data_IF_665155450851
#
_entry.id   IF_665155450851
#
_cell.length_a   1.000
_cell.length_b   1.000
_cell.length_c   1.000
_cell.angle_alpha   90.00
_cell.angle_beta   90.00
_cell.angle_gamma   90.00
#
_symmetry.space_group_name_H-M   'P 1'
#
loop_
_entity.id
_entity.type
_entity.pdbx_description
1 polymer ?
#
# COMPACT_ATOMS: atom_id res chain seq x y z
N UNK A 1 1.12 -17.38 22.79
CA UNK A 1 1.49 -16.13 21.80
C UNK A 1 3.05 -15.45 22.45
N UNK A 2 3.95 -15.76 22.79
CA UNK A 2 5.40 -15.22 23.22
C UNK A 2 5.69 -16.26 22.06
N UNK A 3 5.91 -17.96 21.65
CA UNK A 3 6.16 -18.29 20.82
C UNK A 3 6.15 -17.95 18.98
N UNK A 4 4.55 -17.90 19.23
CA UNK A 4 3.94 -16.96 18.18
C UNK A 4 4.93 -15.75 17.49
N UNK A 5 4.94 -15.05 18.51
CA UNK A 5 5.24 -13.51 18.50
C UNK A 5 7.20 -13.87 18.06
N UNK A 6 7.88 -14.65 18.89
CA UNK A 6 9.34 -15.29 18.26
C UNK A 6 9.60 -15.47 17.11
N UNK A 7 8.65 -16.80 16.83
CA UNK A 7 8.34 -17.09 14.49
C UNK A 7 8.46 -15.80 14.21
N UNK A 8 7.82 -15.27 14.70
CA UNK A 8 7.04 -13.89 13.50
C UNK A 8 8.57 -13.34 13.03
N UNK A 9 8.72 -12.82 14.37
CA UNK A 9 9.88 -11.85 14.69
C UNK A 9 11.30 -12.53 13.65
N UNK A 10 11.61 -13.90 13.74
CA UNK A 10 12.63 -14.61 12.79
C UNK A 10 11.75 -14.49 11.51
N UNK A 11 10.78 -14.79 11.33
CA UNK A 11 10.43 -14.90 9.71
C UNK A 11 10.86 -13.63 9.17
N UNK A 12 10.23 -12.04 10.33
CA UNK A 12 10.39 -11.20 9.35
C UNK A 12 11.89 -10.81 8.86
N UNK A 13 12.80 -10.87 10.52
CA UNK A 13 14.12 -10.93 10.23
C UNK A 13 14.73 -11.67 8.66
N UNK A 14 14.19 -12.99 8.23
CA UNK A 14 14.67 -13.42 7.25
C UNK A 14 14.34 -12.85 6.07
N UNK A 15 13.40 -12.32 5.89
CA UNK A 15 12.56 -11.66 4.59
C UNK A 15 13.50 -10.20 4.67
N UNK A 16 13.63 -9.59 6.02
CA UNK A 16 14.48 -8.04 5.69
C UNK A 16 15.68 -8.65 5.16
N UNK A 17 16.17 -9.49 5.63
CA UNK A 17 17.60 -10.13 5.50
C UNK A 17 17.65 -10.43 3.76
N UNK A 18 16.73 -10.80 3.63
CA UNK A 18 16.32 -11.71 1.71
C UNK A 18 16.03 -10.22 0.89
N UNK A 19 15.61 -10.05 1.22
CA UNK A 19 14.78 -8.62 0.63
C UNK A 19 16.21 -7.92 0.32
N UNK A 20 17.00 -7.56 1.28
CA UNK A 20 18.22 -6.52 1.19
C UNK A 20 19.11 -7.13 0.84
N UNK A 21 19.17 -8.41 0.21
CA UNK A 21 20.27 -8.97 -0.58
C UNK A 21 19.83 -9.07 -1.96
N UNK A 22 18.39 -8.40 -2.61
CA UNK A 22 18.18 -8.97 -3.99
C UNK A 22 17.86 -7.63 -3.90
N UNK A 23 17.31 -6.48 -3.19
CA UNK A 23 17.47 -4.90 -3.77
C UNK A 23 19.15 -4.64 -4.05
N UNK A 24 19.49 -4.82 -2.96
CA UNK A 24 21.23 -4.15 -3.27
C UNK A 24 21.30 -4.66 -4.69
N UNK A 25 21.78 -6.02 -4.72
CA UNK A 25 22.45 -6.77 -5.70
C UNK A 25 21.45 -6.14 -7.30
N UNK A 26 20.11 -6.07 -7.55
CA UNK A 26 19.36 -5.93 -8.55
C UNK A 26 19.66 -4.35 -8.92
N UNK A 27 19.64 -3.42 -7.88
CA UNK A 27 20.21 -2.02 -7.83
C UNK A 27 21.25 -1.72 -8.90
N UNK A 28 22.93 -2.66 -8.82
CA UNK A 28 23.28 -2.73 -9.44
C UNK A 28 23.43 -2.80 -10.76
N UNK A 29 22.75 -3.65 -11.58
CA UNK A 29 22.16 -4.78 -12.86
C UNK A 29 21.50 -3.01 -13.31
N UNK A 30 20.57 -2.28 -12.78
CA UNK A 30 20.22 -1.00 -13.43
C UNK A 30 21.28 -0.30 -14.12
N UNK A 31 22.48 0.12 -13.69
CA UNK A 31 23.13 0.79 -14.32
C UNK A 31 24.16 1.76 -13.17
N UNK A 32 24.62 2.24 -14.27
CA UNK A 32 26.30 3.31 -13.29
C UNK A 32 25.93 4.30 -12.98
N UNK A 33 25.89 4.75 -11.95
CA UNK A 33 25.61 6.23 -10.97
C UNK A 33 26.44 6.95 -11.60
N UNK A 34 27.83 6.96 -11.90
CA UNK A 34 28.99 7.47 -12.08
C UNK A 34 28.77 8.16 -13.35
N UNK A 35 28.22 7.88 -14.20
CA UNK A 35 27.54 7.86 -15.85
C UNK A 35 26.38 9.38 -15.28
N UNK A 36 25.47 9.39 -14.25
CA UNK A 36 24.42 10.73 -14.24
C UNK A 36 25.33 11.64 -13.39
N UNK A 37 26.76 11.35 -12.37
CA UNK A 37 26.43 12.34 -11.38
C UNK A 37 28.15 13.04 -11.68
N UNK A 38 29.07 12.41 -12.75
CA UNK A 38 29.72 12.90 -13.53
C UNK A 38 29.94 13.91 -15.02
N UNK A 39 29.81 15.38 -15.18
CA UNK A 39 29.98 15.75 -16.27
C UNK A 39 30.72 14.55 -17.41
N UNK A 40 30.13 14.07 -18.48
CA UNK A 40 31.20 13.48 -19.74
C UNK A 40 32.68 14.11 -19.67
N UNK A 41 32.36 15.63 -19.88
CA UNK A 41 33.97 16.31 -19.66
C UNK A 41 34.56 16.22 -18.37
N UNK A 42 34.53 15.55 -17.15
CA UNK A 42 34.90 15.92 -16.11
C UNK A 42 36.34 15.00 -16.13
N UNK A 43 37.68 15.46 -15.51
CA UNK A 43 38.83 15.24 -15.43
C UNK A 43 38.41 13.77 -15.35
N UNK A 44 39.46 12.89 -15.70
CA UNK A 44 39.73 11.32 -15.16
C UNK A 44 39.86 11.12 -13.28
N UNK A 45 40.88 12.37 -13.25
CA UNK A 45 41.11 12.13 -11.07
C UNK A 45 40.01 12.80 -10.93
N UNK A 46 38.67 13.83 -11.65
CA UNK A 46 37.54 13.90 -10.38
C UNK A 46 36.46 13.12 -10.57
N UNK A 47 36.71 11.90 -11.83
CA UNK A 47 35.72 11.10 -11.80
C UNK A 47 36.02 10.10 -10.88
N UNK A 48 37.49 9.75 -11.09
CA UNK A 48 37.81 8.63 -9.42
C UNK A 48 37.61 9.23 -8.45
N UNK A 49 38.01 10.87 -8.32
CA UNK A 49 37.73 11.15 -6.66
C UNK A 49 35.93 10.84 -6.68
N UNK A 50 34.98 10.66 -7.40
CA UNK A 50 34.09 11.03 -7.21
C UNK A 50 33.35 9.29 -6.64
N UNK A 51 34.29 8.32 -7.58
CA UNK A 51 34.18 7.25 -7.47
C UNK A 51 34.68 6.34 -5.79
N UNK A 52 35.40 6.79 -5.67
CA UNK A 52 35.95 6.67 -3.85
C UNK A 52 35.94 7.25 -3.03
N UNK A 53 34.63 8.67 -3.29
CA UNK A 53 34.27 9.59 -2.25
C UNK A 53 32.72 8.78 -2.31
N UNK A 54 32.09 7.68 -2.93
CA UNK A 54 31.17 7.24 -2.97
C UNK A 54 31.18 5.70 -2.76
N UNK A 55 31.84 5.33 -2.32
CA UNK A 55 33.12 3.83 -1.86
C UNK A 55 32.79 2.96 -3.06
N UNK A 56 32.34 3.72 -4.42
CA UNK A 56 31.69 2.42 -5.72
C UNK A 56 33.31 1.74 -6.22
N UNK A 57 34.23 1.90 -5.80
CA UNK A 57 35.36 1.01 -6.01
C UNK A 57 35.79 0.15 -5.02
N UNK A 58 35.09 -0.83 -4.31
CA UNK A 58 34.82 -1.87 -3.27
C UNK A 58 34.66 -2.54 -4.22
N UNK A 59 34.91 -3.72 -3.94
CA UNK A 59 34.09 -5.13 -4.36
C UNK A 59 32.58 -5.25 -3.85
N UNK A 60 31.86 -5.51 -4.66
CA UNK A 60 30.21 -5.29 -4.44
C UNK A 60 29.74 -5.80 -3.10
N UNK A 61 30.48 -7.38 -3.11
CA UNK A 61 30.45 -7.98 -1.54
C UNK A 61 30.73 -7.15 -0.17
N UNK A 62 31.76 -6.38 -0.14
CA UNK A 62 32.46 -5.35 0.51
C UNK A 62 31.09 -3.88 1.18
N UNK A 63 30.86 -3.65 -0.25
CA UNK A 63 29.78 -2.67 0.06
C UNK A 63 28.69 -2.92 0.37
N UNK A 64 28.15 -4.36 0.12
CA UNK A 64 26.73 -4.94 0.85
C UNK A 64 27.08 -5.26 1.94
N UNK A 65 27.98 -5.42 2.81
CA UNK A 65 28.46 -5.79 3.99
C UNK A 65 28.80 -4.34 5.04
N UNK A 66 29.07 -3.58 4.10
CA UNK A 66 29.28 -1.99 4.66
C UNK A 66 27.88 -1.51 4.51
N UNK A 67 27.06 -1.84 3.74
CA UNK A 67 26.19 -1.22 3.49
C UNK A 67 25.04 -2.12 5.10
N UNK A 68 25.17 -3.28 4.87
CA UNK A 68 24.37 -4.15 6.01
C UNK A 68 24.70 -3.49 7.55
N UNK A 69 26.06 -3.14 8.03
CA UNK A 69 26.65 -2.75 8.88
C UNK A 69 26.16 -1.31 9.60
N UNK A 70 26.06 -0.25 8.41
CA UNK A 70 25.47 0.91 8.73
C UNK A 70 23.65 0.73 8.94
N UNK A 71 23.36 -0.05 7.99
CA UNK A 71 21.60 -0.39 8.21
C UNK A 71 21.65 -0.69 9.52
N UNK A 72 22.19 -1.52 10.52
CA UNK A 72 21.86 -2.07 11.45
C UNK A 72 22.13 -0.53 12.67
N UNK A 73 22.37 0.08 12.44
CA UNK A 73 22.91 1.56 13.29
C UNK A 73 21.91 2.21 12.76
N UNK A 74 21.00 2.16 11.59
CA UNK A 74 20.00 3.44 11.23
C UNK A 74 20.66 3.90 10.15
N UNK A 75 21.43 3.76 9.58
CA UNK A 75 22.32 4.75 8.13
C UNK A 75 21.61 4.09 7.29
N UNK A 76 21.15 3.80 6.41
CA UNK A 76 20.51 3.20 5.08
C UNK A 76 21.59 3.87 3.97
N UNK A 77 22.69 5.06 4.14
CA UNK A 77 22.74 5.88 3.38
C UNK A 77 22.80 7.52 3.02
N UNK A 78 23.42 7.56 2.03
CA UNK A 78 23.11 9.41 1.68
C UNK A 78 22.95 9.19 0.20
N UNK A 79 21.66 9.98 -0.46
CA UNK A 79 21.33 9.83 -1.60
C UNK A 79 22.54 10.88 -2.44
N UNK A 80 22.73 10.01 -3.59
CA UNK A 80 23.52 10.48 -4.09
C UNK A 80 23.61 11.91 -5.05
N UNK A 81 22.02 11.79 -5.58
CA UNK A 81 21.79 13.27 -5.84
C UNK A 81 20.76 14.41 -5.28
N UNK A 82 20.45 14.27 -4.38
CA UNK A 82 19.82 14.87 -3.01
C UNK A 82 21.18 15.53 -2.02
N UNK A 83 22.10 14.57 -1.74
CA UNK A 83 23.35 14.61 -0.86
C UNK A 83 22.81 14.81 0.59
N UNK A 84 21.38 14.47 1.23
CA UNK A 84 20.96 14.29 2.23
C UNK A 84 20.62 12.72 3.02
N UNK A 85 21.04 12.54 3.78
CA UNK A 85 20.39 10.92 4.06
C UNK A 85 18.92 10.17 3.53
N UNK A 86 18.95 9.03 3.37
CA UNK A 86 18.16 8.54 2.54
C UNK A 86 17.10 8.27 3.19
N UNK A 87 16.79 8.06 4.47
CA UNK A 87 15.89 7.98 5.47
C UNK A 87 15.13 9.36 5.51
N UNK A 88 15.76 10.24 5.47
CA UNK A 88 14.75 11.43 5.74
C UNK A 88 14.07 11.77 4.58
N UNK A 89 14.89 11.58 3.80
CA UNK A 89 14.08 11.48 1.88
C UNK A 89 12.60 11.32 2.21
N UNK A 90 12.84 9.99 2.62
CA UNK A 90 11.22 9.15 2.36
C UNK A 90 10.66 9.39 3.49
N UNK A 91 11.29 9.52 4.83
CA UNK A 91 10.28 9.85 6.23
C UNK A 91 9.56 10.88 5.52
N UNK A 92 9.98 12.22 5.23
CA UNK A 92 9.09 13.56 4.44
C UNK A 92 8.21 12.89 3.39
N UNK A 93 8.38 11.70 3.00
CA UNK A 93 7.30 11.33 1.87
C UNK A 93 5.53 10.62 2.41
N UNK A 94 6.28 9.62 3.63
CA UNK A 94 5.50 8.40 4.16
C UNK A 94 4.03 9.86 4.48
N UNK A 95 4.08 10.62 4.79
CA UNK A 95 2.55 11.28 5.27
C UNK A 95 1.51 11.48 4.15
N UNK A 96 2.06 11.66 2.67
CA UNK A 96 1.32 11.44 1.67
C UNK A 96 1.04 10.53 0.78
N UNK A 97 1.97 9.00 1.25
CA UNK A 97 1.32 7.96 0.99
C UNK A 97 -0.10 7.44 1.95
N UNK A 98 1.05 7.71 2.96
CA UNK A 98 -0.35 7.40 4.04
C UNK A 98 -1.57 7.50 3.57
N UNK A 99 -1.77 8.92 3.40
CA UNK A 99 -3.14 10.29 3.38
C UNK A 99 -3.37 9.27 2.57
N UNK A 100 -2.78 9.26 1.08
CA UNK A 100 -3.79 8.72 0.09
C UNK A 100 -4.05 6.94 0.44
N UNK A 101 -3.42 6.34 0.64
CA UNK A 101 -3.68 5.05 0.71
C UNK A 101 -5.21 5.09 2.20
N UNK A 102 -5.10 5.71 3.67
CA UNK A 102 -6.14 5.46 4.47
C UNK A 102 -7.26 6.21 3.59
N UNK A 103 -7.73 7.38 2.83
CA UNK A 103 -8.95 7.59 1.83
C UNK A 103 -8.95 6.55 1.39
N UNK A 104 -8.22 5.93 0.43
CA UNK A 104 -8.39 4.35 -0.46
C UNK A 104 -9.39 3.53 0.36
N UNK A 105 -8.45 3.03 1.50
CA UNK A 105 -9.31 2.35 2.38
C UNK A 105 -10.67 2.86 2.62
N UNK A 106 -10.58 3.76 3.25
CA UNK A 106 -11.81 4.53 3.24
C UNK A 106 -13.00 4.50 2.26
N UNK A 107 -12.63 4.79 0.93
CA UNK A 107 -13.56 4.49 0.25
C UNK A 107 -13.90 3.07 -0.34
N UNK A 108 -12.94 1.99 0.07
CA UNK A 108 -12.92 0.57 -0.21
C UNK A 108 -14.27 0.49 0.74
N UNK A 109 -14.16 0.75 2.02
CA UNK A 109 -14.69 0.41 3.35
C UNK A 109 -16.34 0.53 3.04
N UNK A 110 -16.47 2.41 2.37
CA UNK A 110 -17.86 3.06 2.38
C UNK A 110 -18.59 2.79 1.06
N UNK A 111 -17.92 2.17 0.12
CA UNK A 111 -18.53 1.55 -1.49
C UNK A 111 -18.87 0.47 -1.51
N UNK A 112 -17.66 -0.60 -1.13
CA UNK A 112 -17.61 -2.21 -1.03
C UNK A 112 -18.18 -2.72 -0.22
N UNK A 113 -18.18 -2.34 0.87
CA UNK A 113 -19.07 -3.18 1.97
C UNK A 113 -21.09 -3.10 1.96
N UNK A 114 -21.29 -1.81 1.51
CA UNK A 114 -22.87 -1.23 1.04
C UNK A 114 -22.97 -2.41 -0.33
N UNK A 115 -21.94 -1.85 -0.86
CA UNK A 115 -22.53 -2.58 -2.35
C UNK A 115 -22.43 -4.23 -2.45
N UNK A 116 -21.15 -4.81 -1.71
CA UNK A 116 -21.40 -5.88 -1.38
C UNK A 116 -22.27 -6.23 -0.48
N UNK A 117 -22.96 -5.90 0.56
CA UNK A 117 -24.30 -5.81 1.36
C UNK A 117 -25.50 -6.52 0.07
N UNK A 118 -25.65 -5.65 -0.44
CA UNK A 118 -26.95 -5.39 -1.38
C UNK A 118 -26.73 -6.38 -2.74
N UNK A 119 -25.82 -6.64 -3.18
CA UNK A 119 -25.45 -7.54 -4.37
C UNK A 119 -25.42 -8.89 -3.70
N UNK A 120 -25.13 -9.36 -2.27
CA UNK A 120 -25.18 -10.66 -1.60
C UNK A 120 -27.01 -10.73 -1.26
N UNK A 121 -27.75 -9.57 -1.08
CA UNK A 121 -28.93 -9.98 -0.52
C UNK A 121 -30.00 -10.23 -1.38
N UNK A 122 -29.34 -9.73 -2.82
CA UNK A 122 -30.60 -9.51 -3.63
C UNK A 122 -29.85 -10.50 -4.89
N UNK A 123 -28.79 -11.53 -4.81
CA UNK A 123 -27.80 -12.28 -5.48
C UNK A 123 -28.76 -13.19 -6.52
N UNK A 124 -29.67 -13.05 -6.49
CA UNK A 124 -30.82 -14.39 -7.77
C UNK A 124 -31.26 -13.28 -8.76
N UNK A 125 -31.17 -11.73 -7.89
CA UNK A 125 -31.83 -10.60 -8.64
C UNK A 125 -31.14 -9.75 -9.77
N UNK A 126 -31.64 -9.02 -10.78
CA UNK A 126 -30.96 -8.38 -11.80
C UNK A 126 -29.59 -6.90 -11.24
N UNK A 127 -30.29 -6.66 -10.41
CA UNK A 127 -29.52 -5.51 -9.10
C UNK A 127 -28.04 -6.34 -9.04
N UNK A 128 -28.42 -7.59 -8.06
CA UNK A 128 -27.14 -7.83 -7.16
C UNK A 128 -26.18 -8.36 -8.56
N UNK A 129 -26.67 -9.12 -9.60
CA UNK A 129 -25.77 -9.84 -10.87
C UNK A 129 -25.23 -8.50 -11.29
N UNK A 130 -26.12 -7.50 -11.66
CA UNK A 130 -25.31 -5.95 -12.40
C UNK A 130 -24.45 -5.41 -11.20
N UNK A 131 -24.23 -5.33 -9.94
CA UNK A 131 -23.35 -5.11 -9.24
C UNK A 131 -22.34 -6.04 -8.51
N UNK A 132 -22.34 -7.47 -9.21
CA UNK A 132 -21.64 -7.95 -9.57
C UNK A 132 -20.82 -7.95 -10.27
N UNK A 133 -21.09 -7.99 -11.75
CA UNK A 133 -20.87 -7.50 -13.24
C UNK A 133 -20.10 -6.39 -12.77
N UNK A 134 -20.63 -5.22 -12.82
CA UNK A 134 -19.91 -3.76 -12.91
C UNK A 134 -18.40 -3.82 -11.89
N UNK A 135 -18.29 -4.97 -10.84
CA UNK A 135 -16.94 -4.90 -10.08
C UNK A 135 -16.08 -5.59 -10.75
N UNK A 136 -16.50 -6.60 -11.47
CA UNK A 136 -15.14 -7.02 -12.59
C UNK A 136 -14.60 -5.98 -13.29
N UNK A 137 -15.10 -5.09 -14.00
CA UNK A 137 -14.91 -3.86 -14.54
C UNK A 137 -13.69 -3.35 -14.06
N UNK A 138 -13.75 -2.63 -12.73
CA UNK A 138 -13.20 -2.16 -11.59
C UNK A 138 -11.55 -3.21 -11.63
N UNK A 139 -11.86 -4.22 -11.80
CA UNK A 139 -10.83 -5.16 -11.92
C UNK A 139 -9.74 -5.16 -13.35
N UNK A 140 -10.47 -5.32 -13.88
CA UNK A 140 -10.23 -5.51 -15.40
C UNK A 140 -9.38 -4.74 -15.92
N UNK A 141 -8.90 -3.37 -15.57
CA UNK A 141 -8.48 -2.55 -16.07
C UNK A 141 -7.17 -2.11 -15.46
N UNK A 142 -6.03 -2.05 -16.30
CA UNK A 142 -4.16 -1.64 -15.65
C UNK A 142 -4.52 -0.64 -14.89
N UNK A 143 -4.56 -0.40 -13.65
CA UNK A 143 -4.70 0.91 -12.79
C UNK A 143 -3.82 2.01 -13.41
N UNK A 144 -2.96 2.23 -14.08
CA UNK A 144 -2.36 3.15 -14.90
C UNK A 144 -3.03 3.66 -15.85
N UNK A 145 -3.67 2.88 -16.62
CA UNK A 145 -4.90 3.40 -17.82
C UNK A 145 -6.09 4.09 -16.94
N UNK A 146 -6.56 3.53 -15.77
CA UNK A 146 -8.08 3.80 -15.03
C UNK A 146 -7.15 5.37 -14.93
N UNK A 147 -6.56 5.77 -14.02
CA UNK A 147 -5.52 6.53 -13.48
C UNK A 147 -5.50 7.70 -14.74
N UNK A 148 -5.19 7.54 -15.92
CA UNK A 148 -5.53 8.31 -17.22
C UNK A 148 -6.18 8.84 -17.38
N UNK A 149 -7.59 7.74 -17.62
CA UNK A 149 -9.04 7.78 -18.23
C UNK A 149 -9.34 9.23 -16.70
N UNK A 150 -9.29 8.70 -15.45
CA UNK A 150 -9.66 9.32 -14.83
C UNK A 150 -9.73 11.01 -14.94
N UNK A 151 -7.67 11.25 -15.17
CA UNK A 151 -7.60 12.76 -15.30
C UNK A 151 -8.52 13.42 -16.57
N UNK A 152 -8.14 12.18 -17.87
CA UNK A 152 -8.71 13.12 -18.85
C UNK A 152 -10.48 13.06 -19.10
N UNK A 153 -10.98 12.19 -18.18
CA UNK A 153 -12.44 12.74 -17.63
C UNK A 153 -12.73 13.70 -16.55
N UNK A 154 -12.22 14.22 -15.35
CA UNK A 154 -12.75 15.06 -14.42
C UNK A 154 -11.37 15.90 -14.45
N UNK A 155 -10.13 16.20 -15.08
CA UNK A 155 -9.77 17.68 -14.93
C UNK A 155 -9.76 17.71 -16.74
N UNK A 156 -9.60 17.45 -17.01
CA UNK A 156 -9.29 17.97 -18.98
C UNK A 156 -10.82 17.81 -19.05
N UNK A 157 -11.89 17.40 -19.59
CA UNK A 157 -13.04 17.20 -20.24
C UNK A 157 -14.15 18.01 -18.94
N UNK A 158 -14.32 17.93 -17.92
CA UNK A 158 -15.45 18.29 -17.15
C UNK A 158 -14.81 19.51 -16.69
N UNK A 159 -13.23 19.54 -15.87
CA UNK A 159 -12.54 20.97 -15.68
C UNK A 159 -13.15 20.67 -13.98
N UNK A 160 -13.30 19.82 -13.21
CA UNK A 160 -14.03 19.69 -12.19
C UNK A 160 -12.58 19.29 -11.17
N UNK A 161 -11.71 18.52 -11.22
CA UNK A 161 -10.24 18.52 -10.22
C UNK A 161 -9.37 18.32 -11.11
N UNK A 162 -8.04 19.47 -10.41
CA UNK A 162 -7.07 19.21 -10.84
C UNK A 162 -6.43 18.09 -11.27
N UNK A 163 -5.78 17.97 -12.18
CA UNK A 163 -4.91 16.80 -12.52
C UNK A 163 -3.65 16.19 -11.96
N UNK A 164 -2.94 16.76 -11.39
CA UNK A 164 -2.06 16.28 -10.25
C UNK A 164 -1.58 16.95 -9.08
N UNK A 165 -0.69 16.44 -8.32
CA UNK A 165 -0.36 17.27 -7.01
C UNK A 165 -0.90 17.05 -6.18
N UNK A 166 -0.70 17.47 -4.74
CA UNK A 166 -0.99 17.19 -3.46
C UNK A 166 -2.05 18.29 -3.32
N UNK A 167 -2.17 19.67 -3.50
CA UNK A 167 -3.05 20.65 -3.01
C UNK A 167 -2.09 21.02 -2.14
N UNK A 168 -2.67 22.38 -1.30
CA UNK A 168 -2.63 23.05 0.37
C UNK A 168 -2.73 21.84 1.16
N UNK A 169 -1.39 21.94 2.17
CA UNK A 169 -1.78 21.48 2.94
C UNK A 169 -1.52 21.86 4.88
N UNK A 170 -2.06 21.28 5.32
CA UNK A 170 -2.38 21.61 6.91
C UNK A 170 -1.07 21.53 7.94
N UNK A 171 -0.08 21.55 8.56
CA UNK A 171 0.82 21.21 9.69
C UNK A 171 0.00 20.76 11.29
N UNK A 172 -0.02 18.76 11.09
CA UNK A 172 -0.47 18.56 12.42
C UNK A 172 0.31 17.81 13.17
N UNK A 173 0.87 18.50 14.80
CA UNK A 173 2.07 17.96 15.14
C UNK A 173 3.14 17.93 13.96
N UNK A 174 3.40 18.59 13.12
CA UNK A 174 4.35 18.95 12.50
C UNK A 174 4.06 17.96 10.98
N UNK A 175 3.49 17.35 11.07
CA UNK A 175 2.61 16.26 10.04
C UNK A 175 2.30 16.85 8.66
N UNK A 176 2.11 17.39 7.87
CA UNK A 176 1.39 18.19 6.36
C UNK A 176 0.62 17.19 5.90
N UNK A 177 -0.48 17.58 6.48
CA UNK A 177 -2.37 16.94 5.50
C UNK A 177 -2.82 17.16 4.97
N UNK A 178 -2.70 17.28 3.97
CA UNK A 178 -3.77 17.91 2.93
C UNK A 178 -5.04 17.41 2.75
N UNK A 179 -5.84 16.59 3.41
CA UNK A 179 -6.98 16.05 3.72
C UNK A 179 -7.53 17.06 4.52
N UNK A 180 -6.87 17.93 5.26
CA UNK A 180 -7.42 18.78 6.20
C UNK A 180 -8.15 19.94 5.48
N UNK A 181 -7.79 20.45 4.23
CA UNK A 181 -7.89 21.34 3.42
C UNK A 181 -9.18 20.61 2.42
N UNK A 182 -9.83 22.19 1.61
CA UNK A 182 -10.75 22.04 0.66
C UNK A 182 -9.84 21.32 -0.90
N UNK A 183 -9.16 22.05 -1.06
CA UNK A 183 -8.13 22.26 -1.83
C UNK A 183 -7.47 20.80 -1.97
N UNK A 184 -6.47 20.23 -0.64
CA UNK A 184 -6.25 19.61 -0.86
C UNK A 184 -7.71 17.85 -1.03
N UNK A 185 -8.73 17.85 -0.56
CA UNK A 185 -9.40 16.98 -0.68
C UNK A 185 -9.72 16.95 -2.64
N UNK A 186 -9.43 18.33 -3.61
CA UNK A 186 -10.03 18.03 -4.65
C UNK A 186 -8.74 17.36 -5.66
N UNK A 187 -7.28 17.51 -4.88
CA UNK A 187 -6.28 17.05 -5.01
C UNK A 187 -6.45 15.14 -5.26
N UNK A 188 -6.57 14.67 -3.92
CA UNK A 188 -6.24 13.29 -3.16
C UNK A 188 -7.49 12.26 -3.73
N UNK A 189 -9.07 13.15 -4.46
CA UNK A 189 -10.23 12.33 -4.51
C UNK A 189 -9.41 11.47 -5.67
N UNK A 190 -9.65 11.76 -7.00
CA UNK A 190 -8.87 10.86 -8.27
C UNK A 190 -8.08 9.93 -7.90
N UNK A 191 -6.29 10.25 -7.04
CA UNK A 191 -5.66 8.90 -7.07
C UNK A 191 -6.22 8.26 -5.81
N UNK A 192 -6.95 8.83 -4.62
CA UNK A 192 -7.70 7.61 -4.19
C UNK A 192 -8.93 6.93 -4.68
N UNK A 193 -9.63 7.20 -5.44
CA UNK A 193 -10.31 6.86 -6.51
C UNK A 193 -9.80 5.30 -7.12
N UNK A 194 -8.49 5.73 -7.70
CA UNK A 194 -7.71 4.84 -8.70
C UNK A 194 -6.88 3.81 -7.83
N UNK A 195 -6.70 4.17 -6.81
CA UNK A 195 -5.88 3.00 -5.98
C UNK A 195 -7.36 2.30 -5.61
N UNK A 196 -8.51 2.55 -4.65
CA UNK A 196 -9.14 2.26 -4.68
C UNK A 196 -9.98 0.76 -5.20
N UNK A 197 -10.21 1.15 -6.54
CA UNK A 197 -11.23 0.51 -7.75
C UNK A 197 -10.76 -1.37 -7.58
N UNK A 198 -9.54 -1.76 -7.38
CA UNK A 198 -9.36 -2.94 -7.36
C UNK A 198 -9.96 -3.18 -6.12
N UNK A 199 -9.74 -2.92 -4.84
CA UNK A 199 -9.99 -3.56 -3.67
C UNK A 199 -11.30 -3.15 -3.20
N UNK A 200 -12.14 -1.88 -4.19
CA UNK A 200 -13.40 -1.98 -3.84
C UNK A 200 -14.31 -3.24 -4.77
N UNK A 201 -13.65 -3.86 -5.24
CA UNK A 201 -14.14 -5.17 -6.55
C UNK A 201 -13.71 -5.96 -5.71
N UNK A 202 -12.96 -6.03 -4.69
CA UNK A 202 -12.06 -7.66 -3.82
C UNK A 202 -13.08 -7.15 -2.62
N UNK A 203 -13.68 -6.10 -1.80
CA UNK A 203 -14.38 -5.64 -0.77
C UNK A 203 -16.31 -6.74 -0.91
N UNK A 204 -16.18 -5.90 -2.01
CA UNK A 204 -17.57 -6.02 -2.78
C UNK A 204 -18.04 -7.57 -2.99
N UNK A 205 -17.15 -8.16 -3.36
CA UNK A 205 -17.29 -9.56 -3.45
C UNK A 205 -16.86 -10.45 -2.16
N UNK A 206 -16.88 -10.34 -1.58
CA UNK A 206 -15.69 -10.77 -0.65
C UNK A 206 -17.36 -10.69 0.51
N UNK A 207 -17.63 -9.43 0.62
CA UNK A 207 -19.12 -9.15 1.39
C UNK A 207 -19.91 -9.90 0.52
N UNK A 208 -20.67 -10.05 -0.19
CA UNK A 208 -21.30 -10.74 -1.06
C UNK A 208 -21.29 -12.06 -1.09
N UNK A 209 -20.53 -12.86 -0.72
CA UNK A 209 -20.34 -14.35 -0.66
C UNK A 209 -20.95 -14.61 0.55
N UNK A 210 -19.89 -13.31 1.94
CA UNK A 210 -20.52 -13.63 3.21
C UNK A 210 -21.80 -13.64 3.14
N UNK A 211 -22.38 -12.50 2.94
CA UNK A 211 -24.31 -12.58 2.67
C UNK A 211 -24.78 -13.68 2.14
N UNK A 212 -24.63 -13.82 1.31
CA UNK A 212 -25.10 -15.16 0.93
C UNK A 212 -24.86 -16.40 0.93
N UNK A 213 -23.82 -16.89 2.13
CA UNK A 213 -23.59 -17.91 2.72
C UNK A 213 -24.27 -17.85 4.22
N UNK A 214 -24.30 -16.71 4.67
CA UNK A 214 -24.28 -16.06 6.05
C UNK A 214 -26.54 -16.53 5.75
N UNK A 215 -26.96 -15.97 4.68
CA UNK A 215 -28.69 -16.10 4.63
C UNK A 215 -29.16 -17.41 4.76
N UNK A 216 -28.04 -18.80 4.43
CA UNK A 216 -28.63 -20.38 4.07
C UNK A 216 -28.37 -21.00 5.76
N UNK A 217 -27.71 -20.05 6.92
CA UNK A 217 -27.10 -20.62 7.89
C UNK A 217 -28.73 -20.69 8.71
N UNK A 218 -28.51 -21.79 9.72
CA UNK A 218 -29.44 -22.42 10.82
C UNK A 218 -30.05 -20.80 11.86
N UNK A 219 -28.92 -20.35 12.13
CA UNK A 219 -29.16 -18.80 12.66
C UNK A 219 -30.20 -18.28 12.51
N UNK A 220 -29.62 -17.77 10.61
CA UNK A 220 -30.81 -16.64 10.52
C UNK A 220 -31.92 -17.49 9.82
N UNK A 221 -32.22 -18.54 9.58
CA UNK A 221 -33.60 -19.44 9.38
C UNK A 221 -34.19 -19.40 10.89
N UNK A 222 -33.33 -19.70 11.69
CA UNK A 222 -33.90 -19.71 13.26
C UNK A 222 -34.28 -18.16 13.87
N UNK A 223 -33.82 -17.07 13.37
CA UNK A 223 -34.26 -15.48 13.66
C UNK A 223 -35.32 -14.95 13.13
N UNK A 224 -35.61 -15.84 11.59
CA UNK A 224 -36.88 -15.74 10.91
C UNK A 224 -38.12 -16.36 11.15
N UNK A 225 -37.81 -17.76 11.21
CA UNK A 225 -39.09 -18.09 12.55
C UNK A 225 -39.65 -17.86 13.26
N UNK A 226 -38.56 -17.03 14.06
CA UNK A 226 -38.85 -16.28 15.30
C UNK A 226 -40.10 -14.83 15.05
N UNK A 227 -39.99 -14.48 13.81
CA UNK A 227 -40.22 -13.01 13.36
C UNK A 227 -39.64 -12.01 13.40
N UNK A 228 -38.43 -12.14 13.74
CA UNK A 228 -37.13 -11.16 13.87
C UNK A 228 -37.19 -10.20 12.63
N UNK A 229 -37.75 -8.99 12.82
CA UNK A 229 -37.55 -8.13 11.63
C UNK A 229 -36.27 -8.22 10.71
N UNK A 230 -36.44 -8.35 8.96
CA UNK A 230 -35.09 -8.26 8.49
C UNK A 230 -33.88 -7.51 8.53
N UNK A 231 -34.36 -5.92 8.78
CA UNK A 231 -33.31 -5.06 8.62
C UNK A 231 -32.72 -5.76 10.07
N UNK A 232 -33.03 -5.68 11.33
CA UNK A 232 -32.18 -7.22 12.64
C UNK A 232 -31.13 -7.87 12.40
N UNK A 233 -31.82 -8.92 11.42
CA UNK A 233 -31.34 -10.09 10.99
C UNK A 233 -29.93 -9.34 10.41
N UNK A 234 -30.37 -8.64 9.79
CA UNK A 234 -29.37 -8.16 8.48
C UNK A 234 -27.91 -7.77 9.45
N UNK A 235 -28.21 -6.69 10.31
CA UNK A 235 -27.39 -5.71 11.10
C UNK A 235 -26.94 -6.72 12.40
N UNK A 236 -27.65 -7.33 12.72
CA UNK A 236 -27.60 -7.59 14.15
C UNK A 236 -26.63 -9.41 13.88
N UNK A 237 -27.58 -10.32 12.72
CA UNK A 237 -26.81 -11.77 12.76
C UNK A 237 -25.87 -12.15 11.52
N UNK A 238 -26.40 -11.21 10.24
CA UNK A 238 -25.09 -11.30 9.17
C UNK A 238 -24.48 -10.73 9.15
N UNK A 239 -24.28 -9.11 9.03
CA UNK A 239 -23.25 -7.85 9.25
C UNK A 239 -22.17 -8.60 9.97
N UNK A 240 -22.20 -8.43 11.51
CA UNK A 240 -21.62 -8.92 12.12
C UNK A 240 -20.66 -9.72 12.12
N UNK A 241 -21.14 -11.23 11.65
CA UNK A 241 -20.30 -12.19 11.42
C UNK A 241 -19.44 -12.36 10.18
N UNK A 242 -19.90 -11.42 8.47
CA UNK A 242 -19.18 -11.27 7.81
C UNK A 242 -18.25 -9.86 7.93
N UNK A 243 -18.14 -9.13 8.79
CA UNK A 243 -17.30 -8.23 8.96
C UNK A 243 -15.68 -8.48 9.29
N UNK A 244 -15.79 -9.59 10.78
CA UNK A 244 -14.69 -10.45 10.86
C UNK A 244 -13.58 -10.56 9.67
N UNK A 245 -13.93 -11.25 8.82
CA UNK A 245 -13.07 -11.62 7.62
C UNK A 245 -12.95 -10.57 6.95
N UNK A 246 -13.91 -9.70 6.16
CA UNK A 246 -13.50 -8.03 5.71
C UNK A 246 -12.74 -7.42 6.13
N UNK A 247 -12.36 -7.40 7.55
CA UNK A 247 -11.77 -5.93 8.00
C UNK A 247 -10.36 -7.09 8.01
N UNK A 248 -10.65 -8.23 7.98
CA UNK A 248 -8.63 -9.25 8.45
C UNK A 248 -8.34 -8.98 6.80
N UNK A 249 -9.44 -9.02 5.52
CA UNK A 249 -8.87 -8.52 4.14
C UNK A 249 -8.51 -6.81 4.18
N UNK A 250 -9.46 -6.15 4.27
CA UNK A 250 -9.02 -4.96 4.35
C UNK A 250 -7.72 -4.50 5.75
N UNK A 251 -7.33 -4.80 6.26
CA UNK A 251 -6.27 -4.75 7.00
C UNK A 251 -4.80 -5.38 6.41
N UNK A 252 -5.09 -6.73 5.74
CA UNK A 252 -3.58 -6.79 4.77
C UNK A 252 -3.57 -6.34 3.60
N UNK A 253 -5.12 -5.59 3.00
CA UNK A 253 -4.65 -4.90 1.59
C UNK A 253 -4.47 -3.28 2.29
N UNK A 254 -4.19 -3.20 3.23
CA UNK A 254 -3.37 -1.74 3.56
C UNK A 254 -2.13 -2.29 3.67
N UNK A 255 -1.14 -2.85 3.63
CA UNK A 255 -0.09 -2.79 3.41
C UNK A 255 0.47 -3.32 1.81
N UNK A 256 -0.19 -3.89 1.11
CA UNK A 256 -0.24 -3.72 -0.43
C UNK A 256 -0.57 -2.49 -0.88
N UNK A 257 -1.49 -2.00 -0.31
CA UNK A 257 -1.41 -0.13 -0.68
C UNK A 257 -0.37 0.54 -1.08
N UNK A 258 0.42 0.12 0.30
CA UNK A 258 1.39 1.06 0.05
C UNK A 258 2.46 0.71 -0.75
N UNK A 259 2.59 -0.51 -1.53
CA UNK A 259 3.28 -1.22 -2.56
C UNK A 259 3.34 -0.46 -3.96
N UNK A 260 1.55 -0.46 -4.03
CA UNK A 260 0.70 -0.62 -5.13
C UNK A 260 0.40 0.95 -5.28
N UNK A 261 0.80 2.08 -4.36
CA UNK A 261 0.41 2.69 -4.55
C UNK A 261 1.02 4.24 -5.23
N UNK A 262 2.56 3.25 -5.69
CA UNK A 262 3.87 3.75 -6.57
C UNK A 262 3.26 4.26 -8.04
N UNK A 263 2.51 3.44 -8.59
CA UNK A 263 2.11 3.65 -9.95
C UNK A 263 1.17 4.77 -9.85
N UNK A 264 0.03 4.54 -9.37
CA UNK A 264 -0.79 6.26 -8.64
C UNK A 264 -0.16 6.92 -8.25
N UNK A 265 0.74 7.39 -7.26
CA UNK A 265 1.57 8.19 -7.50
C UNK A 265 2.50 8.77 -8.19
N UNK A 266 2.98 8.26 -9.50
CA UNK A 266 3.71 8.18 -10.48
C UNK A 266 2.82 9.07 -11.41
N UNK A 267 1.56 8.36 -11.76
CA UNK A 267 0.38 9.14 -12.46
C UNK A 267 -0.01 10.56 -12.43
N UNK A 268 -0.46 10.52 -10.86
CA UNK A 268 -1.33 11.94 -10.76
C UNK A 268 -0.01 12.66 -9.94
N UNK A 269 1.17 12.28 -9.86
CA UNK A 269 2.53 13.78 -9.99
C UNK A 269 2.34 13.62 -7.93
N UNK A 270 1.66 12.52 -7.53
CA UNK A 270 1.60 13.02 -5.96
C UNK A 270 2.43 12.66 -5.31
N UNK A 271 3.18 13.02 -4.76
CA UNK A 271 4.47 13.61 -3.91
C UNK A 271 4.89 12.73 -2.40
N UNK A 272 4.35 11.17 -2.62
CA UNK A 272 4.96 10.42 -1.81
C UNK A 272 5.49 9.49 -1.88
N UNK A 273 6.30 8.40 -1.21
CA UNK A 273 7.61 7.43 -1.33
C UNK A 273 7.41 6.93 -2.92
N UNK A 274 6.48 6.40 -2.89
CA UNK A 274 5.82 5.58 -4.67
C UNK A 274 7.33 6.30 -5.69
N UNK A 275 6.58 7.39 -5.64
CA UNK A 275 7.18 8.83 -6.96
C UNK A 275 8.49 8.87 -6.49
N UNK A 276 8.99 9.11 -5.19
CA UNK A 276 10.39 9.45 -4.87
C UNK A 276 11.10 7.70 -5.69
N UNK A 277 10.97 6.35 -5.18
CA UNK A 277 11.27 5.37 -5.63
C UNK A 277 11.08 5.42 -6.99
N UNK A 278 10.33 6.12 -8.00
CA UNK A 278 10.50 5.72 -9.36
C UNK A 278 11.52 7.06 -9.80
N UNK A 279 11.39 8.09 -9.06
CA UNK A 279 12.37 9.35 -9.98
C UNK A 279 13.88 8.80 -8.99
N UNK A 280 14.04 8.01 -7.88
CA UNK A 280 15.28 7.16 -7.65
C UNK A 280 15.80 6.47 -8.24
N UNK A 281 14.91 5.80 -9.03
CA UNK A 281 15.58 4.85 -10.15
C UNK A 281 15.79 5.29 -11.37
N UNK A 282 14.80 6.37 -11.86
CA UNK A 282 15.84 6.98 -13.28
C UNK A 282 17.33 7.82 -13.44
N UNK A 283 17.29 8.22 -12.12
CA UNK A 283 18.18 9.16 -11.28
C UNK A 283 19.42 8.09 -11.10
N UNK A 284 19.21 6.72 -10.84
CA UNK A 284 20.15 5.85 -10.69
C UNK A 284 20.77 6.15 -8.82
N UNK A 285 20.33 6.69 -7.92
CA UNK A 285 19.98 7.03 -6.90
C UNK A 285 19.88 5.89 -5.44
N UNK A 286 20.91 5.24 -5.95
CA UNK A 286 20.76 3.45 -5.67
C UNK A 286 20.80 3.41 -3.86
N UNK A 287 21.44 4.29 -2.90
CA UNK A 287 21.03 4.46 -1.56
C UNK A 287 19.43 4.86 -1.46
N UNK A 288 19.05 5.64 -2.23
CA UNK A 288 17.42 5.88 -1.58
C UNK A 288 16.11 4.77 -2.40
N UNK A 289 16.79 4.03 -3.22
CA UNK A 289 15.90 2.67 -3.86
C UNK A 289 16.28 1.61 -3.09
N UNK A 290 17.46 1.25 -2.69
CA UNK A 290 17.66 0.13 -1.69
C UNK A 290 16.86 0.87 0.09
N UNK A 291 17.32 1.65 0.81
CA UNK A 291 16.21 2.44 1.61
C UNK A 291 15.00 2.37 1.66
N UNK A 292 14.42 3.02 -0.02
CA UNK A 292 12.56 2.68 -0.03
C UNK A 292 12.47 1.15 0.53
N UNK A 293 12.66 0.45 -0.33
CA UNK A 293 12.68 -1.26 -0.27
C UNK A 293 12.83 -1.76 0.86
N UNK A 294 13.53 -1.21 1.74
CA UNK A 294 13.76 -1.82 2.84
C UNK A 294 12.92 -1.48 3.95
N UNK A 295 12.37 0.25 4.05
CA UNK A 295 11.77 0.67 4.91
C UNK A 295 10.11 -0.11 4.18
N UNK A 296 9.58 0.15 3.03
CA UNK A 296 8.57 -0.75 2.75
C UNK A 296 8.16 -2.00 3.58
N UNK A 297 9.40 -2.66 2.76
CA UNK A 297 9.36 -4.34 3.39
C UNK A 297 9.21 -4.18 5.22
N UNK A 298 9.49 -3.01 5.68
CA UNK A 298 9.55 -2.90 6.98
C UNK A 298 8.37 -2.77 7.38
N UNK A 299 7.95 -2.06 7.22
CA UNK A 299 6.21 -1.22 6.91
C UNK A 299 5.84 -2.50 6.96
N UNK A 300 5.33 -2.94 5.95
CA UNK A 300 4.53 -4.05 5.35
C UNK A 300 4.72 -5.37 6.47
N UNK A 301 5.73 -5.88 7.01
CA UNK A 301 5.82 -6.96 8.06
C UNK A 301 5.19 -6.35 9.63
N UNK A 302 5.29 -4.96 9.54
CA UNK A 302 4.90 -4.45 11.40
C UNK A 302 3.58 -4.44 10.71
N UNK A 303 2.78 -3.70 9.64
CA UNK A 303 1.27 -3.62 9.56
C UNK A 303 0.79 -5.21 9.44
N UNK A 304 1.52 -6.62 8.91
CA UNK A 304 0.60 -7.48 8.69
C UNK A 304 0.62 -8.06 9.93
N UNK A 305 1.62 -7.59 10.97
CA UNK A 305 1.86 -8.44 12.64
C UNK A 305 0.73 -7.57 13.15
N UNK A 306 0.28 -6.35 13.23
CA UNK A 306 -0.70 -5.84 13.79
C UNK A 306 -1.87 -6.41 13.14
N UNK A 307 -1.97 -6.47 12.23
CA UNK A 307 -3.40 -7.58 11.25
C UNK A 307 -3.45 -9.16 12.05
N UNK A 308 -1.95 -9.83 12.49
CA UNK A 308 -2.43 -11.30 13.01
C UNK A 308 -2.72 -10.77 14.43
N UNK A 309 -2.40 -9.74 15.13
CA UNK A 309 -2.65 -9.47 16.48
C UNK A 309 -4.28 -9.09 16.37
N UNK A 310 -4.51 -8.31 15.36
CA UNK A 310 -5.90 -8.19 15.77
C UNK A 310 -7.07 -9.20 15.09
N UNK A 311 -6.53 -10.14 14.10
CA UNK A 311 -7.43 -11.27 13.94
C UNK A 311 -7.70 -12.20 14.78
N UNK A 312 -6.19 -12.40 15.83
CA UNK A 312 -6.04 -13.52 16.86
C UNK A 312 -7.01 -12.20 18.13
N UNK A 313 -7.18 -11.47 18.32
CA UNK A 313 -8.09 -10.93 19.31
C UNK A 313 -9.34 -10.92 18.59
N UNK A 314 -9.83 -11.10 17.08
CA UNK A 314 -11.30 -10.55 17.16
C UNK A 314 -12.21 -11.98 16.89
N UNK A 315 -11.49 -13.03 16.43
CA UNK A 315 -11.83 -14.65 16.46
C UNK A 315 -11.01 -15.55 17.40
N UNK A 316 -11.77 -15.56 18.90
CA UNK A 316 -11.04 -16.67 19.75
C UNK A 316 -10.98 -18.01 19.57
N UNK A 317 -11.91 -18.48 18.14
CA UNK A 317 -11.27 -19.31 17.30
C UNK A 317 -10.45 -20.09 17.28
N UNK A 318 -9.52 -18.87 16.33
CA UNK A 318 -8.34 -18.85 16.23
C UNK A 318 -7.17 -19.81 17.23
N UNK A 319 -7.29 -20.76 17.63
CA UNK A 319 -6.15 -21.07 18.58
C UNK A 319 -4.97 -20.83 17.39
N UNK A 320 -3.85 -19.88 17.67
CA UNK A 320 -2.54 -20.07 17.34
C UNK A 320 -1.78 -21.13 17.55
N UNK A 321 -2.31 -22.23 16.80
CA UNK A 321 -1.86 -23.60 16.92
C UNK A 321 -0.85 -23.81 16.27
N UNK A 322 0.53 -23.72 16.47
CA UNK A 322 1.37 -24.90 15.68
C UNK A 322 1.04 -25.95 15.18
N UNK A 323 1.01 -26.25 13.99
CA UNK A 323 0.76 -27.49 13.31
C UNK A 323 1.38 -28.50 14.00
N UNK A 324 1.07 -29.39 15.05
CA UNK A 324 1.22 -30.59 15.12
C UNK A 324 1.61 -31.48 14.20
N UNK A 325 2.90 -31.22 13.45
CA UNK A 325 3.41 -32.68 12.98
C UNK A 325 3.35 -32.77 11.78
#
# INVERSE_FOLDING_TARGET
MVLFTLRRLIQSLFVLLAVSVVVFFAVYAVGDPIELLVSPEATMEARAATIARLGLDQPIWQQYFTFLWRALHGDLGTSFVHGIPAIELIVQRIPATFELVVVAIGLTCIIGIPLGLVAGLYRDRPLGRGIMATSVLGFSLPNFWQGMMLILLFAVWLGWLPASGRGDTVSVLGVPLSILTADGWSHVIMPAVNLALANIALVLRLTATGVAEAQTQEYVKFARAKGVRPGRIVRRHILRNILIPVVTVVGMEFGSLIAYSTITETVFAWPGMGKLLIDSVYQLDRPVVVAYVMLVTLIFVIINFIVDILYAALDPRVQLVAPAH
#
